data_IF_117686324264
#
_entry.id   IF_117686324264
#
_cell.length_a   1.000
_cell.length_b   1.000
_cell.length_c   1.000
_cell.angle_alpha   90.00
_cell.angle_beta   90.00
_cell.angle_gamma   90.00
#
_symmetry.space_group_name_H-M   'P 1'
#
loop_
_entity.id
_entity.type
_entity.pdbx_description
1 polymer ?
#
# COMPACT_ATOMS: atom_id res chain seq x y z
N UNK A 1 2.95 -9.27 -5.09
CA UNK A 1 1.88 -7.76 -6.03
C UNK A 1 0.48 -8.85 -6.32
N UNK A 2 0.36 -10.16 -6.70
CA UNK A 2 -0.56 -10.80 -6.69
C UNK A 2 -1.40 -10.67 -5.84
N UNK A 3 -1.37 -11.12 -4.54
CA UNK A 3 -2.38 -11.58 -3.49
C UNK A 3 -3.03 -9.99 -2.97
N UNK A 4 -1.80 -9.21 -2.84
CA UNK A 4 -2.08 -7.51 -2.47
C UNK A 4 -3.32 -7.26 -3.60
N UNK A 5 -3.31 -7.57 -5.40
CA UNK A 5 -4.46 -7.24 -6.19
C UNK A 5 -5.62 -7.95 -5.71
N UNK A 6 -5.58 -9.25 -5.51
CA UNK A 6 -6.55 -10.20 -4.85
C UNK A 6 -7.44 -9.20 -3.76
N UNK A 7 -6.68 -9.33 -3.07
CA UNK A 7 -7.37 -8.64 -1.54
C UNK A 7 -7.70 -7.23 -1.67
N UNK A 8 -7.24 -6.50 -2.83
CA UNK A 8 -7.68 -5.15 -3.34
C UNK A 8 -9.29 -5.23 -4.03
N UNK A 9 -9.41 -6.20 -4.74
CA UNK A 9 -10.24 -6.62 -5.51
C UNK A 9 -12.04 -7.25 -4.83
N UNK A 10 -10.94 -8.31 -3.70
CA UNK A 10 -12.30 -8.92 -2.56
C UNK A 10 -12.55 -7.72 -1.76
N UNK A 11 -12.30 -6.90 -2.21
CA UNK A 11 -12.77 -5.40 -0.85
C UNK A 11 -12.90 -4.33 -1.40
N UNK A 12 -13.66 -4.45 -2.53
CA UNK A 12 -14.13 -3.77 -3.04
C UNK A 12 -13.43 -2.08 -4.23
N UNK A 13 -12.12 -2.19 -3.80
CA UNK A 13 -11.03 -0.87 -4.56
C UNK A 13 -10.63 -1.28 -5.73
N UNK A 14 -11.29 -2.58 -6.68
CA UNK A 14 -10.45 -2.25 -7.44
C UNK A 14 -11.36 -1.00 -8.55
N UNK A 15 -12.06 -0.26 -8.88
CA UNK A 15 -12.48 0.70 -9.46
C UNK A 15 -12.23 1.91 -8.67
N UNK A 16 -12.05 2.01 -7.68
CA UNK A 16 -11.36 3.21 -6.97
C UNK A 16 -10.08 3.32 -6.77
N UNK A 17 -9.01 2.32 -7.01
CA UNK A 17 -8.19 2.10 -6.82
C UNK A 17 -7.31 2.09 -5.26
N UNK A 18 -6.15 2.00 -5.38
CA UNK A 18 -5.35 1.69 -4.05
C UNK A 18 -4.19 1.61 -4.21
N UNK A 19 -3.25 2.10 -3.34
CA UNK A 19 -1.48 2.45 -3.04
C UNK A 19 -1.02 0.81 -2.41
N UNK A 20 0.19 0.60 -3.20
CA UNK A 20 1.21 0.03 -2.54
C UNK A 20 2.39 0.67 -2.26
N UNK A 21 2.66 -0.19 -0.61
CA UNK A 21 3.50 0.47 -0.29
C UNK A 21 4.78 0.05 0.23
N UNK A 22 6.15 -0.30 0.11
CA UNK A 22 7.27 -0.62 0.89
C UNK A 22 7.91 0.26 1.25
N UNK A 23 8.35 0.15 2.72
CA UNK A 23 8.93 0.77 3.67
C UNK A 23 10.97 0.23 3.96
N UNK A 24 11.61 0.75 3.19
CA UNK A 24 13.13 0.02 3.18
C UNK A 24 13.43 1.34 4.62
N UNK A 25 14.35 0.50 5.23
CA UNK A 25 15.23 1.75 6.14
C UNK A 25 14.69 2.53 7.20
N UNK A 26 15.21 2.84 8.25
CA UNK A 26 14.62 4.63 9.11
C UNK A 26 14.10 5.26 8.28
N UNK A 27 14.68 5.75 7.36
CA UNK A 27 14.19 7.09 6.71
C UNK A 27 12.56 7.20 6.08
N UNK A 28 12.37 5.49 5.73
CA UNK A 28 11.12 5.14 5.16
C UNK A 28 10.08 4.84 6.10
N UNK A 29 10.44 5.45 7.52
CA UNK A 29 9.02 4.63 8.21
C UNK A 29 9.66 3.38 9.04
N UNK A 30 10.35 2.67 8.44
CA UNK A 30 10.17 0.94 8.78
C UNK A 30 10.33 0.48 10.15
N UNK A 31 9.34 0.32 10.89
CA UNK A 31 9.39 -0.16 12.15
C UNK A 31 9.49 -1.74 12.39
N UNK A 32 8.95 -2.47 11.54
CA UNK A 32 9.26 -4.03 11.80
C UNK A 32 10.17 -4.29 10.52
N UNK A 33 11.41 -5.42 10.88
CA UNK A 33 12.28 -5.95 10.38
C UNK A 33 12.30 -7.43 9.60
N UNK A 34 10.99 -7.15 8.79
CA UNK A 34 10.97 -8.01 7.92
C UNK A 34 9.76 -7.65 6.54
N UNK A 35 10.50 -7.91 5.63
CA UNK A 35 9.47 -7.43 4.33
C UNK A 35 8.42 -7.58 4.27
N UNK A 36 7.61 -6.41 4.25
CA UNK A 36 6.00 -6.57 3.82
C UNK A 36 5.85 -5.54 3.28
N UNK A 37 4.13 -5.10 2.55
CA UNK A 37 4.35 -4.16 2.18
C UNK A 37 2.71 -3.69 2.18
N UNK A 38 2.43 -2.90 2.41
CA UNK A 38 1.31 -2.00 2.88
C UNK A 38 -0.13 -2.10 1.99
N UNK A 39 -1.24 -2.05 1.65
CA UNK A 39 -2.18 -2.20 0.78
C UNK A 39 -2.95 -1.09 1.62
N UNK A 40 -3.40 -0.21 0.60
CA UNK A 40 -4.21 1.67 1.03
C UNK A 40 -5.28 1.77 0.05
N UNK A 41 -6.18 2.01 0.48
CA UNK A 41 -7.62 2.31 -0.01
C UNK A 41 -8.25 3.05 0.41
N UNK A 42 -9.60 2.93 -0.07
CA UNK A 42 -10.85 3.44 0.57
C UNK A 42 -10.93 5.08 0.15
N UNK A 43 -9.95 5.51 -0.09
CA UNK A 43 -9.83 7.33 0.01
C UNK A 43 -9.04 7.57 -0.94
N UNK A 44 -9.15 9.05 -1.43
CA UNK A 44 -8.64 9.61 -2.10
C UNK A 44 -6.67 10.17 -1.28
N UNK A 45 -6.00 9.31 -1.81
CA UNK A 45 -4.40 9.40 -1.53
C UNK A 45 -4.16 11.02 -1.92
N UNK A 46 -3.57 11.86 -0.98
CA UNK A 46 -2.64 13.30 -1.43
C UNK A 46 -1.36 12.34 -2.35
N UNK A 47 -1.26 13.02 -3.40
CA UNK A 47 0.07 12.73 -4.32
C UNK A 47 1.34 13.85 -3.36
N UNK A 48 2.44 13.22 -2.95
CA UNK A 48 3.31 14.13 -2.40
C UNK A 48 4.63 13.67 -3.33
N UNK A 49 5.64 14.76 -4.04
CA UNK A 49 6.83 14.45 -4.91
C UNK A 49 7.90 15.42 -4.33
N UNK A 50 7.31 15.35 -2.79
CA UNK A 50 8.79 15.78 -1.66
C UNK A 50 9.55 14.50 -1.41
#
# INVERSE_FOLDING_TARGET
>A
IVVARQLAFANGLKQRGYRLVINTGPEAGQSVFHLHLHLIGGRRMPFRFQ
#
